data_IF_266241161391
#
_entry.id   IF_266241161391
#
_cell.length_a   1.000
_cell.length_b   1.000
_cell.length_c   1.000
_cell.angle_alpha   90.00
_cell.angle_beta   90.00
_cell.angle_gamma   90.00
#
_symmetry.space_group_name_H-M   'P 1'
#
loop_
_entity.id
_entity.type
_entity.pdbx_description
1 polymer ?
#
# COMPACT_ATOMS: atom_id res chain seq x y z
N UNK A 1 12.67 -71.30 -33.77
CA UNK A 1 12.27 -69.48 -33.87
C UNK A 1 11.40 -69.20 -33.14
N UNK A 2 11.10 -69.39 -31.76
CA UNK A 2 10.04 -69.01 -31.17
C UNK A 2 10.42 -68.52 -29.33
N UNK A 3 12.04 -68.04 -29.44
CA UNK A 3 11.76 -68.06 -28.49
C UNK A 3 12.62 -66.43 -27.95
N UNK A 4 12.88 -65.57 -29.12
CA UNK A 4 13.47 -64.29 -29.32
C UNK A 4 12.32 -62.81 -29.45
N UNK A 5 11.24 -63.41 -29.35
CA UNK A 5 10.17 -62.06 -29.16
C UNK A 5 9.64 -62.26 -28.02
N UNK A 6 9.42 -62.94 -26.68
CA UNK A 6 9.03 -63.14 -25.22
C UNK A 6 9.81 -61.74 -24.81
N UNK A 7 10.95 -62.01 -24.78
CA UNK A 7 11.88 -61.03 -23.96
C UNK A 7 12.00 -58.84 -24.74
N UNK A 8 11.63 -59.12 -25.20
CA UNK A 8 11.57 -57.66 -26.00
C UNK A 8 9.83 -56.83 -26.19
N UNK A 9 9.07 -57.60 -26.07
CA UNK A 9 7.48 -57.06 -25.06
C UNK A 9 7.34 -56.63 -23.44
N UNK A 10 8.30 -57.33 -22.54
CA UNK A 10 8.47 -57.33 -21.62
C UNK A 10 9.40 -55.73 -21.02
N UNK A 11 10.08 -55.68 -21.99
CA UNK A 11 11.33 -54.90 -22.02
C UNK A 11 10.36 -53.08 -21.92
N UNK A 12 9.54 -53.05 -23.34
CA UNK A 12 8.51 -51.90 -23.37
C UNK A 12 7.41 -51.58 -22.26
N UNK A 13 7.14 -52.81 -21.65
CA UNK A 13 6.20 -52.53 -20.75
C UNK A 13 6.64 -51.97 -19.23
N UNK A 14 7.82 -52.06 -19.26
CA UNK A 14 8.56 -51.90 -18.04
C UNK A 14 8.82 -50.37 -18.54
N UNK A 15 9.22 -49.51 -19.49
CA UNK A 15 9.51 -48.17 -20.09
C UNK A 15 8.40 -47.30 -20.19
N UNK A 16 7.38 -48.02 -20.32
CA UNK A 16 5.82 -46.76 -19.99
C UNK A 16 4.91 -47.21 -18.54
N UNK A 17 5.61 -47.67 -17.85
CA UNK A 17 5.05 -47.57 -16.48
C UNK A 17 6.16 -46.61 -15.85
N UNK A 18 7.21 -46.28 -16.39
CA UNK A 18 7.72 -44.92 -15.49
C UNK A 18 7.72 -43.37 -15.41
N UNK A 19 6.70 -43.39 -16.83
CA UNK A 19 6.41 -41.31 -16.82
C UNK A 19 5.36 -41.37 -16.22
N UNK A 20 4.61 -42.03 -15.40
CA UNK A 20 3.31 -41.43 -14.82
C UNK A 20 3.36 -41.04 -13.54
N UNK A 21 4.78 -40.56 -12.50
CA UNK A 21 4.46 -39.80 -11.46
C UNK A 21 5.27 -38.57 -11.85
N UNK A 22 4.22 -37.74 -12.73
CA UNK A 22 4.22 -36.35 -12.51
C UNK A 22 3.23 -35.57 -11.21
N UNK A 23 4.72 -35.85 -10.50
CA UNK A 23 3.62 -35.59 -9.24
C UNK A 23 2.58 -34.31 -9.57
N UNK A 24 1.49 -34.30 -8.34
CA UNK A 24 0.85 -33.16 -8.51
C UNK A 24 1.73 -31.50 -8.39
N UNK A 25 1.72 -30.63 -9.24
CA UNK A 25 2.33 -29.50 -8.30
C UNK A 25 1.26 -28.81 -7.97
N UNK A 26 1.61 -28.61 -6.47
CA UNK A 26 0.93 -28.18 -5.67
C UNK A 26 0.74 -26.65 -6.57
N UNK A 27 -0.57 -26.50 -6.78
CA UNK A 27 -1.23 -25.14 -7.31
C UNK A 27 -1.09 -23.83 -6.01
N UNK A 28 -0.68 -24.10 -4.52
CA UNK A 28 -0.39 -23.37 -3.35
C UNK A 28 0.71 -23.01 -3.32
N UNK A 29 1.41 -21.84 -3.27
CA UNK A 29 2.23 -21.39 -2.55
C UNK A 29 2.89 -22.22 -1.45
N UNK A 30 3.73 -22.52 -0.55
CA UNK A 30 4.16 -22.38 0.68
C UNK A 30 3.65 -21.77 1.57
N UNK A 31 3.30 -22.17 2.92
CA UNK A 31 3.18 -21.56 4.07
C UNK A 31 4.37 -21.21 4.78
N UNK A 32 4.83 -19.87 4.96
CA UNK A 32 5.54 -19.84 6.01
C UNK A 32 5.57 -20.24 7.17
N UNK A 33 6.77 -20.67 8.06
CA UNK A 33 6.82 -21.42 9.14
C UNK A 33 6.72 -20.49 10.08
N UNK A 34 6.85 -18.92 10.20
CA UNK A 34 6.34 -18.56 11.36
C UNK A 34 5.66 -16.79 10.63
N UNK A 35 5.14 -16.02 11.72
CA UNK A 35 4.93 -14.68 11.22
C UNK A 35 5.37 -13.64 11.76
N UNK A 36 5.65 -12.44 11.85
CA UNK A 36 6.34 -11.42 12.81
C UNK A 36 4.92 -10.21 12.87
N UNK A 37 3.52 -11.09 12.08
CA UNK A 37 2.42 -10.55 12.25
C UNK A 37 1.68 -10.68 13.70
N UNK A 38 0.76 -9.70 14.17
CA UNK A 38 -0.30 -10.20 15.79
C UNK A 38 -1.56 -9.67 14.80
N UNK A 39 -2.59 -10.21 14.38
CA UNK A 39 -4.01 -9.31 14.68
C UNK A 39 -4.30 -9.10 15.48
N UNK A 40 -4.75 -7.97 15.06
CA UNK A 40 -5.52 -6.81 16.22
C UNK A 40 -7.61 -6.57 15.56
N UNK A 41 -8.10 -6.95 16.13
CA UNK A 41 -9.40 -6.47 15.63
C UNK A 41 -9.70 -4.81 16.47
N UNK A 42 -10.21 -3.66 16.15
CA UNK A 42 -10.03 -2.45 16.20
C UNK A 42 -11.63 -2.47 16.79
N UNK A 43 -12.39 -3.63 16.72
CA UNK A 43 -14.01 -3.27 17.19
C UNK A 43 -14.64 -2.61 16.61
N UNK A 44 -14.70 -2.42 15.13
CA UNK A 44 -15.28 -1.35 14.36
C UNK A 44 -15.72 -2.10 13.28
N UNK A 45 -16.22 -1.25 12.27
CA UNK A 45 -16.68 -1.84 11.08
C UNK A 45 -16.44 -0.90 9.99
N UNK A 46 -15.69 0.16 10.45
CA UNK A 46 -14.81 1.20 9.55
C UNK A 46 -13.69 0.42 9.15
N UNK A 47 -13.39 1.27 7.86
CA UNK A 47 -12.39 1.18 7.41
C UNK A 47 -10.92 1.83 7.38
N UNK A 48 -9.53 1.41 7.75
CA UNK A 48 -8.62 1.94 8.54
C UNK A 48 -7.86 2.21 7.20
N UNK A 49 -7.04 3.25 6.95
CA UNK A 49 -6.56 4.01 5.86
C UNK A 49 -5.39 4.54 5.20
N UNK A 50 -5.17 5.08 6.77
CA UNK A 50 -3.79 5.24 7.23
C UNK A 50 -3.60 5.36 8.74
N UNK A 51 -2.15 5.32 8.87
CA UNK A 51 -1.58 5.41 9.91
C UNK A 51 -0.13 6.58 10.38
N UNK A 52 -0.13 7.01 11.12
CA UNK A 52 1.21 8.03 11.31
C UNK A 52 1.26 8.24 12.97
N UNK A 53 2.66 8.32 13.59
CA UNK A 53 3.17 8.56 14.71
C UNK A 53 3.32 10.34 14.84
N UNK A 54 3.38 10.54 16.15
CA UNK A 54 4.35 11.78 16.79
C UNK A 54 5.60 11.25 17.17
N UNK A 55 5.80 10.01 18.04
CA UNK A 55 7.00 9.56 18.46
C UNK A 55 6.89 7.67 18.28
N UNK A 56 8.00 6.89 18.91
CA UNK A 56 7.97 5.10 18.72
C UNK A 56 6.54 5.00 19.83
N UNK A 57 5.84 5.52 20.52
CA UNK A 57 4.84 5.32 21.16
C UNK A 57 3.20 5.59 20.84
N UNK A 58 3.22 7.04 20.83
CA UNK A 58 1.83 8.06 20.69
C UNK A 58 1.95 8.18 18.71
N UNK A 59 0.52 7.56 18.36
CA UNK A 59 0.05 7.76 17.41
C UNK A 59 -1.06 7.61 17.01
N UNK A 60 -1.54 7.96 15.79
CA UNK A 60 -3.22 7.99 15.39
C UNK A 60 -3.37 6.83 13.97
N UNK A 61 -4.69 6.40 13.80
CA UNK A 61 -4.98 5.40 12.99
C UNK A 61 -6.19 6.33 12.50
N UNK A 62 -6.40 6.89 11.32
CA UNK A 62 -7.42 7.26 10.42
C UNK A 62 -8.48 6.49 9.36
N UNK A 63 -9.50 6.49 9.34
CA UNK A 63 -10.29 5.59 8.37
C UNK A 63 -11.82 6.15 8.08
N UNK A 64 -12.22 5.15 7.07
CA UNK A 64 -13.84 5.58 6.78
C UNK A 64 -14.73 5.92 8.06
N UNK A 65 -15.79 6.60 7.51
CA UNK A 65 -16.92 6.95 8.53
C UNK A 65 -16.53 7.61 9.90
N UNK A 66 -15.34 8.61 9.56
CA UNK A 66 -15.14 9.19 10.68
C UNK A 66 -14.02 8.79 11.94
N UNK A 67 -13.35 7.46 11.76
CA UNK A 67 -12.68 6.90 12.72
C UNK A 67 -11.66 7.31 12.57
N UNK A 68 -11.17 7.69 14.21
CA UNK A 68 -9.65 7.96 14.05
C UNK A 68 -9.54 7.41 15.88
N UNK A 69 -8.49 6.84 15.80
CA UNK A 69 -8.26 5.97 16.70
C UNK A 69 -6.79 6.37 17.58
N UNK A 70 -6.21 6.61 18.56
CA UNK A 70 -4.98 6.83 19.14
C UNK A 70 -4.54 5.73 20.07
N UNK A 71 -2.85 5.35 20.08
CA UNK A 71 -2.48 4.60 20.50
C UNK A 71 -1.46 5.44 21.55
N UNK A 72 -0.68 5.11 22.36
CA UNK A 72 -0.13 5.79 23.67
C UNK A 72 1.13 4.54 23.84
N UNK A 73 0.99 3.49 22.97
CA UNK A 73 1.92 2.30 23.20
C UNK A 73 2.33 1.45 21.94
N UNK A 74 2.59 2.37 20.91
CA UNK A 74 3.46 1.89 19.57
C UNK A 74 2.02 1.35 18.64
N UNK A 75 0.91 1.58 19.00
CA UNK A 75 -0.09 0.60 17.99
C UNK A 75 -0.41 -0.77 19.05
N UNK A 76 0.19 -1.34 20.37
CA UNK A 76 -0.25 -2.11 21.42
C UNK A 76 -1.84 -2.11 21.15
N UNK A 77 -2.12 -1.21 21.74
CA UNK A 77 -3.80 -0.81 22.12
C UNK A 77 -4.43 0.41 21.60
N UNK A 78 -5.46 0.68 21.11
CA UNK A 78 -6.29 1.44 20.38
C UNK A 78 -7.52 2.18 21.43
N UNK A 79 -7.36 3.34 21.35
CA UNK A 79 -7.98 3.68 21.61
C UNK A 79 -9.39 4.84 21.00
N UNK A 80 -10.71 4.92 20.93
CA UNK A 80 -11.56 5.61 20.05
C UNK A 80 -11.29 7.32 20.68
N UNK A 81 -10.79 8.19 19.35
CA UNK A 81 -11.02 9.83 19.75
C UNK A 81 -12.43 10.13 18.92
N UNK A 82 -12.57 11.41 19.11
CA UNK A 82 -13.56 12.11 18.01
C UNK A 82 -13.02 13.32 17.54
N UNK A 83 -13.35 13.67 16.62
CA UNK A 83 -13.12 14.79 16.33
C UNK A 83 -13.92 16.24 15.95
N UNK A 84 -14.07 16.93 16.31
CA UNK A 84 -15.11 18.24 16.31
C UNK A 84 -15.79 18.51 14.93
N UNK A 85 -16.38 17.63 14.29
CA UNK A 85 -16.55 17.49 12.88
C UNK A 85 -18.32 17.65 13.02
N UNK A 86 -18.95 17.78 12.18
CA UNK A 86 -20.33 17.98 11.76
C UNK A 86 -21.19 16.76 11.73
N UNK A 87 -22.09 16.26 12.37
CA UNK A 87 -22.80 15.05 12.52
C UNK A 87 -22.97 14.61 11.17
N UNK A 88 -23.96 15.32 10.24
CA UNK A 88 -24.37 15.37 9.25
C UNK A 88 -23.36 14.63 8.00
N UNK A 89 -22.25 14.84 8.43
CA UNK A 89 -21.55 14.73 7.01
C UNK A 89 -20.67 13.70 7.79
N UNK A 90 -20.89 12.16 6.76
CA UNK A 90 -20.14 11.35 6.88
C UNK A 90 -18.60 11.04 6.26
N UNK A 91 -17.44 11.90 7.03
CA UNK A 91 -15.92 11.82 6.28
C UNK A 91 -15.44 10.94 6.29
N UNK A 92 -14.53 10.82 5.13
CA UNK A 92 -13.88 9.66 5.25
C UNK A 92 -12.31 10.62 5.46
N UNK A 93 -11.80 9.77 6.14
CA UNK A 93 -10.08 10.78 6.67
C UNK A 93 -9.02 9.50 6.22
N UNK A 94 -8.37 10.12 5.10
CA UNK A 94 -8.05 9.01 3.90
C UNK A 94 -6.08 9.29 4.41
N UNK A 95 -5.46 10.47 4.94
CA UNK A 95 -4.56 10.38 5.04
C UNK A 95 -3.99 11.11 6.37
N UNK A 96 -3.22 10.71 7.17
CA UNK A 96 -2.39 11.40 8.47
C UNK A 96 -1.27 11.36 8.26
N UNK A 97 -0.56 12.41 8.63
CA UNK A 97 1.27 12.42 8.66
C UNK A 97 1.72 13.11 9.79
N UNK A 98 2.47 13.09 10.20
CA UNK A 98 3.21 14.01 11.27
C UNK A 98 4.62 14.33 11.53
N UNK A 99 5.18 15.32 11.79
CA UNK A 99 6.02 15.76 11.97
C UNK A 99 6.62 16.40 13.21
N UNK A 100 7.13 15.28 14.19
CA UNK A 100 7.10 16.49 15.92
C UNK A 100 5.99 16.44 16.25
N UNK A 101 5.56 17.18 16.52
CA UNK A 101 4.36 17.64 16.95
C UNK A 101 2.85 18.21 16.16
N UNK A 102 3.91 18.57 14.67
CA UNK A 102 2.88 18.96 14.01
C UNK A 102 2.26 18.39 12.81
N UNK A 103 0.66 18.37 12.82
CA UNK A 103 0.00 16.81 12.15
C UNK A 103 -0.86 17.27 11.33
N UNK A 104 -1.17 16.78 10.54
CA UNK A 104 -2.24 17.11 9.47
C UNK A 104 -3.20 16.02 9.15
N UNK A 105 -4.35 16.17 8.61
CA UNK A 105 -5.29 14.75 8.26
C UNK A 105 -6.23 15.49 7.33
N UNK A 106 -6.15 14.71 5.92
CA UNK A 106 -6.88 14.77 4.77
C UNK A 106 -7.85 14.01 4.39
N UNK A 107 -8.91 14.50 3.86
CA UNK A 107 -10.03 13.36 3.94
C UNK A 107 -11.06 14.38 2.88
N UNK A 108 -12.09 13.38 2.60
CA UNK A 108 -13.47 13.96 1.96
C UNK A 108 -14.37 13.53 3.14
N UNK A 109 -15.64 14.60 2.37
CA UNK A 109 -15.93 15.69 1.20
C UNK A 109 -14.68 17.00 1.58
N UNK A 110 -13.75 17.33 1.42
CA UNK A 110 -13.27 19.05 1.29
C UNK A 110 -12.75 18.37 3.04
N UNK A 111 -12.09 17.96 3.39
CA UNK A 111 -11.64 17.51 4.92
C UNK A 111 -10.10 17.98 4.80
N UNK A 112 -9.84 18.74 5.97
CA UNK A 112 -7.85 19.22 6.05
C UNK A 112 -8.55 19.61 8.12
N UNK A 113 -7.64 18.65 8.47
CA UNK A 113 -7.43 18.80 9.53
C UNK A 113 -5.68 19.26 10.16
N UNK A 114 -5.73 19.97 11.39
CA UNK A 114 -4.65 20.26 11.59
C UNK A 114 -3.99 19.78 12.97
N UNK A 115 -2.93 20.18 13.57
CA UNK A 115 -2.81 20.02 14.77
C UNK A 115 -1.14 20.49 14.63
N UNK A 116 -0.85 21.36 16.08
CA UNK A 116 0.67 21.98 16.55
C UNK A 116 0.78 21.07 17.90
N UNK A 117 -0.42 20.24 18.12
CA UNK A 117 0.11 19.79 20.09
C UNK A 117 0.13 18.26 19.84
N UNK A 118 0.82 17.34 18.92
CA UNK A 118 0.93 16.17 18.71
C UNK A 118 -0.07 15.31 18.33
N UNK A 119 -1.77 16.52 18.12
CA UNK A 119 -2.71 15.27 17.95
C UNK A 119 -4.08 15.57 19.17
N UNK A 120 -3.06 16.46 20.30
CA UNK A 120 -3.97 16.53 21.53
C UNK A 120 -5.40 17.17 21.22
N UNK A 121 -5.17 18.35 20.33
CA UNK A 121 -6.34 19.33 19.61
C UNK A 121 -6.22 19.14 18.08
N UNK A 122 -7.59 19.06 17.46
CA UNK A 122 -7.40 19.57 15.80
C UNK A 122 -8.09 20.43 15.43
N UNK A 123 -7.63 21.40 14.92
CA UNK A 123 -8.40 22.38 14.10
C UNK A 123 -9.14 21.86 12.65
N UNK A 124 -10.14 21.99 12.32
CA UNK A 124 -10.53 21.98 10.81
C UNK A 124 -10.19 23.54 9.89
N UNK A 125 -9.12 23.14 8.67
CA UNK A 125 -9.30 23.98 8.03
C UNK A 125 -9.78 24.05 6.92
N UNK A 126 -10.61 24.96 6.29
CA UNK A 126 -11.27 25.53 5.21
C UNK A 126 -10.22 25.81 3.41
N UNK A 127 -10.49 24.81 3.02
CA UNK A 127 -9.72 25.34 1.90
C UNK A 127 -10.59 26.15 0.57
N UNK A 128 -9.53 26.70 0.01
CA UNK A 128 -10.07 27.25 -0.90
C UNK A 128 -11.77 26.81 -2.01
N UNK A 129 -12.35 26.90 -2.51
CA UNK A 129 -12.66 26.35 -3.51
C UNK A 129 -12.32 25.92 -5.11
N UNK A 130 -11.76 26.75 -4.64
CA UNK A 130 -10.79 26.67 -6.21
C UNK A 130 -10.14 25.70 -6.21
N UNK A 131 -9.53 24.87 -5.38
CA UNK A 131 -8.78 23.71 -5.44
C UNK A 131 -9.28 23.02 -6.19
N UNK A 132 -8.33 22.18 -7.52
CA UNK A 132 -9.10 20.36 -8.19
C UNK A 132 -8.72 19.77 -7.19
N UNK A 133 -10.03 18.60 -6.86
CA UNK A 133 -10.15 17.59 -6.78
C UNK A 133 -10.59 17.96 -4.69
N UNK A 134 -10.37 16.54 -4.48
CA UNK A 134 -10.84 16.73 -2.93
C UNK A 134 -8.95 16.13 -2.69
N UNK A 135 -9.18 16.47 -1.00
CA UNK A 135 -7.89 16.21 -0.11
C UNK A 135 -8.00 14.68 -0.28
N UNK A 136 -6.34 14.13 -0.84
CA UNK A 136 -6.15 12.55 -0.78
C UNK A 136 -5.07 11.99 -0.24
N UNK A 137 -4.11 12.79 -0.45
CA UNK A 137 -2.46 12.66 0.93
C UNK A 137 -1.87 13.87 0.91
N UNK A 138 -1.40 13.77 2.13
CA UNK A 138 -1.20 14.88 3.00
C UNK A 138 0.18 14.91 3.73
N UNK A 139 1.59 15.54 3.61
CA UNK A 139 2.50 15.05 4.36
C UNK A 139 3.32 16.46 4.86
N UNK A 140 3.45 16.26 6.31
CA UNK A 140 4.01 16.99 7.71
C UNK A 140 5.13 17.38 6.81
N UNK A 141 5.97 18.67 6.40
CA UNK A 141 7.17 18.53 6.19
C UNK A 141 7.95 19.17 7.05
N UNK A 142 7.49 20.23 8.07
CA UNK A 142 7.86 20.69 8.58
C UNK A 142 7.28 21.32 9.68
N UNK A 143 7.79 22.44 10.60
CA UNK A 143 6.37 23.16 11.62
C UNK A 143 6.17 24.45 10.70
N UNK A 144 4.91 24.69 10.61
CA UNK A 144 3.86 25.02 9.51
C UNK A 144 4.17 24.91 8.29
N UNK A 145 4.32 23.91 7.78
CA UNK A 145 4.51 23.25 6.54
C UNK A 145 4.05 21.66 6.01
N UNK A 146 3.24 22.08 5.08
CA UNK A 146 2.30 20.60 4.62
C UNK A 146 2.35 20.23 3.14
N UNK A 147 2.84 19.38 2.39
CA UNK A 147 1.96 19.17 1.14
C UNK A 147 0.63 18.39 1.34
N UNK A 148 0.18 18.85 0.10
CA UNK A 148 -1.30 18.44 0.10
C UNK A 148 -1.49 17.89 -1.24
N UNK A 149 -1.85 16.83 -1.96
CA UNK A 149 -1.94 16.29 -3.03
C UNK A 149 -3.57 15.66 -3.38
N UNK A 150 -4.41 15.93 -4.24
CA UNK A 150 -5.50 15.63 -4.06
C UNK A 150 -5.99 14.35 -5.20
N UNK A 151 -7.19 14.04 -5.22
CA UNK A 151 -7.43 13.31 -5.99
C UNK A 151 -7.47 12.99 -7.86
N UNK A 152 -6.87 14.48 -7.67
CA UNK A 152 -7.04 14.59 -9.08
C UNK A 152 -5.48 15.15 -10.20
N UNK A 153 -4.61 14.78 -8.55
CA UNK A 153 -3.49 14.92 -8.97
C UNK A 153 -2.78 16.36 -8.97
N UNK A 154 -3.39 17.35 -8.37
CA UNK A 154 -3.19 18.65 -8.56
C UNK A 154 -2.38 18.72 -6.53
N UNK A 155 -1.16 19.15 -6.97
CA UNK A 155 0.23 19.53 -5.71
C UNK A 155 -0.07 20.81 -4.72
N UNK A 156 0.11 21.25 -3.75
CA UNK A 156 -0.01 22.43 -3.28
C UNK A 156 0.57 22.22 -1.77
N UNK A 157 1.76 23.48 -1.60
CA UNK A 157 2.35 23.48 -0.31
C UNK A 157 1.75 24.98 0.57
N UNK A 158 2.05 24.62 1.50
CA UNK A 158 1.65 25.58 2.93
C UNK A 158 3.30 25.81 3.77
N UNK A 159 3.12 27.31 3.92
CA UNK A 159 4.03 27.66 4.66
C UNK A 159 4.06 28.09 6.13
N UNK A 160 2.25 28.02 6.62
CA UNK A 160 1.59 28.97 7.28
C UNK A 160 0.35 28.26 8.08
N UNK A 161 0.52 27.33 8.59
CA UNK A 161 -0.48 26.40 8.57
C UNK A 161 -1.82 26.25 7.85
N UNK A 162 -1.63 26.54 6.82
CA UNK A 162 -2.60 25.98 6.04
C UNK A 162 -3.46 27.01 5.71
N UNK A 163 -3.11 28.30 6.32
CA UNK A 163 -3.76 30.02 5.83
C UNK A 163 -3.76 30.35 4.17
N UNK A 164 -2.57 29.95 3.69
CA UNK A 164 -2.74 29.85 2.18
C UNK A 164 -1.65 28.72 1.76
N UNK A 165 -1.90 28.01 0.31
CA UNK A 165 -1.43 27.55 -0.35
C UNK A 165 -1.00 27.64 -1.43
N UNK A 166 0.21 27.11 -2.28
CA UNK A 166 0.87 27.68 -3.22
C UNK A 166 0.71 26.27 -4.27
N UNK A 167 -0.03 26.33 -5.61
CA UNK A 167 0.22 25.31 -6.12
C UNK A 167 1.85 24.86 -7.07
N UNK A 168 1.52 23.32 -6.81
CA UNK A 168 3.15 23.51 -7.34
C UNK A 168 3.36 22.46 -8.33
N UNK A 169 1.84 22.30 -9.20
CA UNK A 169 2.13 22.00 -10.49
C UNK A 169 0.49 22.95 -11.26
N UNK A 170 1.11 23.41 -12.65
CA UNK A 170 0.17 24.13 -13.77
C UNK A 170 -1.04 23.49 -13.98
N UNK A 171 -1.16 21.48 -14.12
CA UNK A 171 -2.15 21.09 -14.54
C UNK A 171 -2.35 20.11 -13.00
N UNK A 172 -3.56 19.37 -13.26
CA UNK A 172 -3.72 17.97 -12.65
C UNK A 172 -3.27 17.27 -13.53
N UNK A 173 -2.90 16.05 -13.49
CA UNK A 173 -2.62 14.79 -13.60
C UNK A 173 -3.93 13.73 -14.47
N UNK A 174 -5.55 14.26 -13.78
CA UNK A 174 -7.00 13.84 -13.77
C UNK A 174 -6.58 12.81 -12.67
N UNK A 175 -8.04 12.24 -12.63
CA UNK A 175 -8.59 11.46 -11.46
C UNK A 175 -7.62 10.38 -11.25
N UNK A 176 -7.29 10.07 -10.06
CA UNK A 176 -6.14 9.19 -9.80
C UNK A 176 -7.11 8.25 -9.05
N UNK A 177 -6.47 6.59 -8.93
CA UNK A 177 -6.88 5.29 -8.43
C UNK A 177 -5.95 5.41 -7.18
N UNK A 178 -4.53 5.36 -6.95
CA UNK A 178 -3.62 5.84 -6.40
C UNK A 178 -2.48 6.50 -6.34
N UNK A 179 -1.86 7.58 -5.47
CA UNK A 179 -0.82 8.25 -5.53
C UNK A 179 -0.50 8.04 -4.29
N UNK A 180 0.72 8.05 -4.85
CA UNK A 180 2.21 8.02 -3.79
C UNK A 180 3.32 9.48 -3.70
N UNK A 181 3.72 9.26 -2.50
CA UNK A 181 4.88 10.38 -2.69
C UNK A 181 6.34 9.75 -2.36
N UNK A 182 7.06 10.22 -2.83
CA UNK A 182 8.72 9.46 -2.56
C UNK A 182 9.58 10.42 -1.29
N UNK A 183 10.20 10.05 -0.92
CA UNK A 183 10.92 10.57 0.17
C UNK A 183 11.80 11.83 -0.38
N UNK A 184 11.99 11.63 -1.79
CA UNK A 184 12.65 13.14 -2.17
C UNK A 184 11.48 13.84 -2.87
N UNK A 185 10.74 14.05 -2.18
CA UNK A 185 9.49 14.74 -2.64
C UNK A 185 9.05 14.75 -4.06
N UNK A 186 9.28 13.17 -4.82
CA UNK A 186 8.52 13.38 -6.18
C UNK A 186 7.32 12.41 -6.05
N UNK A 187 6.61 12.33 -7.12
CA UNK A 187 5.20 11.70 -6.62
C UNK A 187 4.94 10.85 -7.93
N UNK A 188 4.17 9.60 -7.61
CA UNK A 188 4.12 9.14 -8.49
C UNK A 188 2.22 8.38 -8.33
N UNK A 189 1.63 8.31 -9.39
CA UNK A 189 0.27 7.97 -9.40
C UNK A 189 -0.28 6.97 -10.80
N UNK A 190 -1.16 6.14 -10.45
CA UNK A 190 -2.16 5.39 -11.56
C UNK A 190 -3.45 6.28 -11.64
N UNK A 191 -3.97 6.40 -12.97
CA UNK A 191 -5.16 6.67 -13.10
C UNK A 191 -6.27 5.96 -12.92
N UNK A 192 -7.30 6.65 -12.57
CA UNK A 192 -8.72 5.99 -12.22
C UNK A 192 -8.92 4.73 -12.73
N UNK A 193 -8.75 4.49 -14.26
CA UNK A 193 -8.90 4.01 -15.45
C UNK A 193 -8.08 2.31 -15.42
N UNK A 194 -7.02 3.17 -14.48
CA UNK A 194 -5.46 2.32 -14.30
C UNK A 194 -4.96 2.06 -16.00
N UNK A 195 -5.46 2.73 -16.39
CA UNK A 195 -4.50 2.47 -18.24
C UNK A 195 -3.24 3.75 -18.36
N UNK A 196 -2.71 4.53 -17.70
CA UNK A 196 -1.46 4.83 -17.74
C UNK A 196 -1.14 4.98 -15.95
N UNK A 197 0.36 5.31 -15.97
CA UNK A 197 0.93 5.91 -14.68
C UNK A 197 1.38 7.41 -15.11
N UNK A 198 1.25 8.46 -14.10
CA UNK A 198 1.99 9.66 -14.03
C UNK A 198 3.11 9.80 -12.90
N UNK A 199 3.80 10.48 -13.32
CA UNK A 199 5.31 11.06 -12.51
C UNK A 199 5.34 12.60 -12.38
N UNK A 200 6.09 12.79 -11.35
CA UNK A 200 5.88 14.12 -11.38
C UNK A 200 7.38 14.38 -10.24
N UNK A 201 8.42 15.40 -10.51
CA UNK A 201 9.29 15.16 -9.46
C UNK A 201 9.25 16.87 -9.31
N UNK A 202 9.88 17.37 -8.17
CA UNK A 202 10.01 18.88 -7.13
C UNK A 202 10.95 19.22 -8.68
N UNK A 203 9.71 20.51 -8.92
CA UNK A 203 10.65 21.64 -9.94
C UNK A 203 9.77 21.71 -11.61
N UNK A 204 9.47 20.51 -11.61
CA UNK A 204 8.30 20.06 -12.86
C UNK A 204 7.36 20.95 -12.83
N UNK A 205 6.55 21.57 -13.80
CA UNK A 205 5.72 22.60 -13.99
C UNK A 205 3.96 21.80 -14.37
N UNK A 206 4.61 20.36 -14.89
CA UNK A 206 3.44 19.27 -15.42
C UNK A 206 3.86 17.55 -14.79
N UNK A 207 2.86 17.03 -14.89
CA UNK A 207 3.20 15.44 -14.61
C UNK A 207 3.67 14.97 -16.10
N UNK A 208 4.42 13.61 -15.94
CA UNK A 208 5.02 13.26 -17.04
C UNK A 208 4.14 12.05 -17.01
N UNK A 209 3.38 11.98 -17.90
CA UNK A 209 2.54 10.69 -18.24
C UNK A 209 3.02 9.62 -18.96
N UNK A 210 3.23 8.27 -18.53
CA UNK A 210 3.74 6.95 -18.71
C UNK A 210 2.53 5.62 -18.97
N UNK A 211 2.66 5.17 -20.39
CA UNK A 211 2.50 4.10 -21.00
C UNK A 211 2.49 3.11 -20.12
N UNK A 212 1.13 2.18 -19.80
CA UNK A 212 1.65 0.55 -19.14
C UNK A 212 2.35 -0.55 -20.07
N UNK A 213 2.61 -0.77 -19.59
CA UNK A 213 3.27 -1.75 -20.26
C UNK A 213 3.03 -3.39 -20.09
N UNK A 214 1.83 -3.41 -19.61
CA UNK A 214 0.93 -4.98 -19.82
C UNK A 214 -0.79 -4.07 -20.76
N UNK A 215 -1.52 -4.75 -20.83
CA UNK A 215 -2.61 -5.23 -21.31
C UNK A 215 -3.58 -4.98 -19.74
N UNK A 216 -2.93 -5.35 -18.71
CA UNK A 216 -3.72 -5.83 -17.85
C UNK A 216 -3.94 -4.00 -16.74
N UNK A 217 -4.91 -3.59 -16.51
CA UNK A 217 -5.06 -2.64 -15.73
C UNK A 217 -4.49 -2.33 -14.32
N UNK A 218 -3.87 -1.29 -14.22
CA UNK A 218 -3.23 -1.03 -13.36
C UNK A 218 -4.04 -0.91 -11.42
N UNK A 219 -3.43 -1.39 -10.50
CA UNK A 219 -3.99 -1.41 -9.36
C UNK A 219 -3.95 -0.55 -8.52
N UNK A 220 -2.26 -0.44 -8.66
CA UNK A 220 -1.19 0.25 -7.28
C UNK A 220 -0.10 0.71 -7.85
N UNK A 221 0.63 1.60 -7.78
CA UNK A 221 2.03 2.00 -7.95
C UNK A 221 3.06 2.87 -6.29
N UNK A 222 4.39 2.06 -6.42
CA UNK A 222 4.84 3.25 -5.10
C UNK A 222 6.52 2.84 -5.83
N UNK A 223 7.10 3.34 -4.38
CA UNK A 223 8.42 3.44 -4.24
C UNK A 223 9.05 2.30 -3.89
N UNK A 224 10.43 1.64 -4.22
CA UNK A 224 11.07 0.61 -3.87
C UNK A 224 12.07 1.37 -2.82
N UNK A 225 12.63 0.62 -1.71
CA UNK A 225 13.59 1.88 -0.75
C UNK A 225 14.85 2.36 -1.70
N UNK A 226 15.22 2.10 -2.48
CA UNK A 226 16.50 2.41 -3.80
C UNK A 226 15.56 3.77 -4.59
N UNK A 227 14.09 4.02 -4.12
CA UNK A 227 13.48 5.35 -5.37
C UNK A 227 13.43 4.62 -6.28
N UNK A 228 13.28 3.54 -7.35
CA UNK A 228 12.89 2.94 -8.19
C UNK A 228 11.35 2.96 -7.48
N UNK A 229 10.59 2.33 -8.92
CA UNK A 229 9.36 1.94 -8.97
C UNK A 229 8.48 0.55 -9.26
N UNK A 230 7.89 0.32 -7.76
CA UNK A 230 6.83 -0.72 -8.63
C UNK A 230 5.26 -0.87 -8.75
N UNK A 231 5.05 -1.76 -9.15
CA UNK A 231 3.69 -1.48 -9.57
C UNK A 231 2.95 -3.11 -9.49
N UNK A 232 1.21 -3.04 -9.15
CA UNK A 232 0.24 -3.61 -9.38
C UNK A 232 -0.19 -3.97 -10.33
N UNK A 233 -0.93 -4.76 -11.04
CA UNK A 233 -1.88 -4.88 -12.07
C UNK A 233 -2.94 -6.30 -12.03
N UNK A 234 -3.85 -6.19 -12.53
CA UNK A 234 -5.06 -6.76 -12.24
C UNK A 234 -4.30 -8.50 -13.08
N UNK A 235 -4.97 -9.53 -12.20
CA UNK A 235 -3.79 -10.82 -12.65
C UNK A 235 -2.99 -11.13 -11.77
N UNK A 236 -2.97 -10.48 -10.67
CA UNK A 236 -1.68 -10.42 -9.74
C UNK A 236 -0.37 -10.26 -9.90
N UNK A 237 -0.08 -9.43 -11.43
CA UNK A 237 0.97 -8.93 -11.59
C UNK A 237 1.65 -8.09 -10.74
N UNK A 238 2.83 -8.22 -10.18
CA UNK A 238 3.81 -7.48 -9.74
C UNK A 238 5.01 -7.14 -10.48
N UNK A 239 5.30 -5.99 -11.00
CA UNK A 239 6.33 -5.66 -12.00
C UNK A 239 7.64 -4.41 -11.05
N UNK A 240 8.56 -4.59 -11.01
CA UNK A 240 9.75 -3.39 -10.30
C UNK A 240 10.39 -2.88 -11.31
N UNK A 241 10.58 -2.08 -11.35
CA UNK A 241 11.62 -1.09 -12.51
C UNK A 241 13.28 -2.00 -12.09
N UNK A 242 13.42 -1.93 -12.62
CA UNK A 242 14.56 -2.91 -13.27
C UNK A 242 15.92 -1.81 -13.38
N UNK A 243 15.93 -0.43 -13.70
CA UNK A 243 16.75 0.54 -14.77
C UNK A 243 17.02 1.97 -13.48
N UNK A 244 17.34 2.17 -12.65
CA UNK A 244 17.67 3.15 -12.09
C UNK A 244 18.02 4.24 -12.83
N UNK A 245 16.52 5.46 -12.62
CA UNK A 245 16.65 6.54 -13.74
C UNK A 245 15.68 6.52 -14.99
N UNK A 246 15.25 5.35 -15.64
CA UNK A 246 14.31 5.04 -16.35
C UNK A 246 13.36 4.73 -15.71
N UNK A 247 12.18 5.10 -15.67
CA UNK A 247 11.15 5.03 -15.19
C UNK A 247 9.91 4.21 -15.92
N UNK A 248 10.57 3.83 -17.18
CA UNK A 248 10.00 3.20 -18.18
C UNK A 248 10.36 1.67 -18.33
N UNK A 249 11.05 1.71 -17.56
CA UNK A 249 11.75 -0.23 -18.02
C UNK A 249 11.27 -0.82 -16.53
N UNK A 250 10.64 -1.97 -16.82
CA UNK A 250 10.09 -2.65 -16.27
C UNK A 250 10.86 -4.30 -16.63
N UNK A 251 10.92 -4.48 -15.06
CA UNK A 251 10.95 -6.22 -14.91
C UNK A 251 9.81 -7.01 -15.90
N UNK A 252 10.08 -8.04 -15.91
CA UNK A 252 8.96 -9.18 -16.79
C UNK A 252 7.77 -9.36 -15.34
N UNK A 253 6.70 -9.15 -15.55
CA UNK A 253 5.52 -9.68 -14.21
C UNK A 253 6.44 -11.10 -14.02
N UNK A 254 6.13 -10.71 -12.65
CA UNK A 254 6.13 -11.53 -11.28
C UNK A 254 4.46 -12.20 -11.01
N UNK A 255 3.89 -13.45 -11.12
CA UNK A 255 2.50 -13.45 -10.77
C UNK A 255 2.62 -14.94 -9.98
N UNK A 256 2.77 -14.34 -8.34
CA UNK A 256 2.73 -15.38 -7.72
C UNK A 256 1.17 -15.57 -7.89
N UNK A 257 1.11 -17.76 -7.56
CA UNK A 257 -0.34 -18.21 -7.55
C UNK A 257 -1.15 -17.95 -6.27
N UNK A 258 -1.78 -16.79 -6.41
CA UNK A 258 -3.35 -16.66 -6.00
C UNK A 258 -4.35 -17.36 -5.99
N UNK A 259 -5.61 -17.63 -5.21
CA UNK A 259 -6.90 -17.96 -5.59
C UNK A 259 -7.47 -17.55 -6.03
N UNK A 260 -7.12 -16.52 -7.08
CA UNK A 260 -7.37 -15.24 -7.88
C UNK A 260 -7.70 -13.94 -7.33
N UNK A 261 -7.45 -13.68 -6.33
CA UNK A 261 -7.35 -12.38 -5.75
C UNK A 261 -6.45 -11.83 -6.09
N UNK A 262 -6.25 -10.13 -6.06
CA UNK A 262 -5.39 -9.39 -6.37
C UNK A 262 -4.68 -8.93 -5.37
N UNK A 263 -3.00 -8.32 -5.85
CA UNK A 263 -2.87 -7.09 -4.59
C UNK A 263 -3.33 -5.87 -4.94
N UNK A 264 -3.31 -5.52 -3.45
CA UNK A 264 -3.97 -4.05 -3.41
C UNK A 264 -2.90 -3.14 -2.69
N UNK A 265 -1.34 -3.87 -2.26
CA UNK A 265 -0.68 -3.02 -1.67
C UNK A 265 0.86 -3.86 -1.86
N UNK A 266 1.93 -2.92 -1.50
CA UNK A 266 3.02 -3.35 -1.95
C UNK A 266 4.17 -2.96 -0.86
N UNK A 267 5.33 -3.06 -0.21
CA UNK A 267 5.57 -2.35 0.69
C UNK A 267 7.40 -3.87 0.97
N UNK A 268 8.23 -3.23 1.60
CA UNK A 268 9.85 -3.64 2.27
C UNK A 268 9.49 -3.24 3.26
N UNK A 269 9.88 -4.41 4.33
CA UNK A 269 10.61 -4.55 5.42
C UNK A 269 12.28 -3.83 5.62
N UNK A 270 12.54 -3.15 6.51
CA UNK A 270 13.80 -3.56 7.19
C UNK A 270 15.15 -4.34 6.59
N UNK A 271 14.81 -5.50 6.59
CA UNK A 271 15.61 -6.53 6.02
C UNK A 271 15.87 -6.68 4.40
N UNK A 272 14.86 -5.78 3.93
CA UNK A 272 14.44 -6.31 2.69
C UNK A 272 13.45 -7.30 1.83
N UNK A 273 12.69 -7.87 2.38
CA UNK A 273 11.51 -8.37 2.07
C UNK A 273 10.89 -7.69 1.75
N UNK A 274 9.73 -8.62 0.18
CA UNK A 274 9.14 -8.18 0.10
C UNK A 274 7.36 -8.46 0.43
N UNK A 275 6.70 -7.62 1.28
CA UNK A 275 5.40 -7.89 1.41
C UNK A 275 4.55 -7.55 0.50
N UNK A 276 3.24 -8.32 -0.11
CA UNK A 276 2.11 -8.24 -1.00
C UNK A 276 1.05 -8.56 -0.29
N UNK A 277 0.12 -7.59 -0.08
CA UNK A 277 -1.31 -7.47 0.40
C UNK A 277 -2.13 -7.42 -0.62
N UNK A 278 -3.45 -8.34 -0.13
CA UNK A 278 -4.54 -8.13 -1.05
C UNK A 278 -5.85 -8.98 -0.30
N UNK A 279 -6.46 -9.69 -1.63
CA UNK A 279 -7.89 -9.88 -0.92
C UNK A 279 -8.06 -11.32 -0.70
N UNK A 280 -9.03 -11.22 0.15
CA UNK A 280 -9.59 -11.93 1.27
C UNK A 280 -7.98 -13.12 2.11
N UNK A 281 -8.06 -11.79 2.98
CA UNK A 281 -6.54 -12.11 3.61
C UNK A 281 -4.98 -12.81 2.96
N UNK A 282 -4.94 -12.40 1.44
CA UNK A 282 -4.31 -12.64 1.05
C UNK A 282 -2.94 -11.62 0.99
N UNK A 283 -1.60 -12.06 2.01
CA UNK A 283 -0.63 -11.33 2.54
C UNK A 283 0.82 -12.47 2.00
N UNK A 284 1.59 -11.61 1.59
CA UNK A 284 2.48 -12.52 0.49
C UNK A 284 3.95 -11.95 1.26
N UNK A 285 5.14 -13.45 1.07
CA UNK A 285 6.53 -12.40 1.61
C UNK A 285 7.06 -13.15 0.59
N UNK A 286 8.05 -12.59 0.19
CA UNK A 286 9.67 -12.72 -0.51
C UNK A 286 11.15 -12.35 0.26
N UNK A 287 11.53 -13.61 0.43
CA UNK A 287 12.98 -12.84 1.02
C UNK A 287 14.01 -13.10 -0.09
N UNK A 288 14.05 -13.09 -1.32
CA UNK A 288 14.67 -13.57 -2.37
C UNK A 288 14.58 -12.34 -3.92
N UNK A 289 13.77 -11.24 -3.53
CA UNK A 289 13.77 -10.09 -4.56
C UNK A 289 12.28 -10.44 -5.55
N UNK A 290 11.56 -11.14 -5.21
CA UNK A 290 10.46 -11.71 -5.55
C UNK A 290 10.80 -13.07 -6.83
N UNK A 291 11.80 -13.72 -6.49
CA UNK A 291 11.99 -14.74 -6.96
C UNK A 291 10.46 -16.18 -6.50
N UNK A 292 10.74 -16.00 -5.41
CA UNK A 292 9.93 -16.63 -4.75
C UNK A 292 9.04 -16.18 -3.80
N UNK A 293 8.01 -16.97 -3.27
CA UNK A 293 6.94 -16.38 -2.33
C UNK A 293 6.62 -17.75 -1.24
N UNK A 294 5.95 -17.07 -0.17
CA UNK A 294 5.50 -17.74 0.41
C UNK A 294 3.71 -17.30 1.07
N UNK A 295 3.13 -17.61 1.62
CA UNK A 295 1.87 -17.15 2.37
C UNK A 295 1.84 -17.17 3.98
N UNK A 296 2.41 -15.64 4.32
CA UNK A 296 2.13 -15.61 5.73
C UNK A 296 0.97 -16.33 6.11
N UNK A 297 1.23 -17.09 7.25
CA UNK A 297 -0.32 -17.48 7.75
C UNK A 297 -0.82 -16.77 9.15
N UNK A 298 -0.47 -15.76 9.50
CA UNK A 298 -1.63 -14.55 9.96
C UNK A 298 -2.77 -14.53 9.13
N UNK A 299 -1.80 -14.12 7.95
CA UNK A 299 -2.64 -12.57 6.98
C UNK A 299 -3.68 -13.97 6.42
N UNK A 300 -3.42 -15.55 6.35
CA UNK A 300 -4.05 -16.38 5.41
C UNK A 300 -4.93 -16.83 6.26
N UNK A 301 -5.31 -16.44 7.45
CA UNK A 301 -6.45 -16.65 8.52
C UNK A 301 -7.49 -15.51 8.76
N UNK A 302 -6.98 -14.38 8.12
CA UNK A 302 -7.92 -12.96 8.00
C UNK A 302 -9.14 -13.33 7.02
N UNK A 303 -10.29 -13.04 7.05
CA UNK A 303 -11.39 -12.96 6.41
C UNK A 303 -11.35 -11.54 5.93
N UNK A 304 -10.59 -10.75 5.77
CA UNK A 304 -10.27 -9.47 5.00
C UNK A 304 -9.63 -8.70 4.00
N UNK A 305 -9.75 -7.53 3.14
CA UNK A 305 -8.84 -7.67 2.01
C UNK A 305 -7.64 -6.63 2.78
N UNK A 306 -6.85 -6.64 2.85
CA UNK A 306 -5.40 -5.79 3.36
C UNK A 306 -5.51 -5.25 1.81
N UNK A 307 -5.58 -3.44 2.26
CA UNK A 307 -5.77 -1.97 1.45
C UNK A 307 -4.32 -1.67 1.55
N UNK A 308 -3.25 -1.57 2.26
CA UNK A 308 -2.27 -1.14 2.65
C UNK A 308 -1.21 -1.97 3.42
N UNK A 309 -0.07 -1.57 3.32
CA UNK A 309 1.04 -1.86 4.13
C UNK A 309 2.25 -0.74 4.42
N UNK A 310 2.24 -1.07 5.69
CA UNK A 310 2.83 0.71 6.32
C UNK A 310 4.42 0.09 6.80
N UNK A 311 5.46 0.34 6.65
CA UNK A 311 6.53 0.05 7.42
C UNK A 311 7.23 1.83 7.30
N UNK A 312 7.24 1.41 8.88
CA UNK A 312 7.76 3.54 9.47
C UNK A 312 8.70 3.18 10.08
N UNK A 313 10.18 3.41 10.41
CA UNK A 313 10.89 3.31 11.45
C UNK A 313 10.96 1.79 12.26
N UNK A 314 10.49 2.23 13.53
CA UNK A 314 9.81 0.85 14.49
C UNK A 314 8.79 0.44 14.44
N UNK A 315 7.89 0.84 13.36
CA UNK A 315 6.33 0.47 13.01
C UNK A 315 6.40 0.17 11.81
N UNK A 316 5.42 -1.31 11.93
CA UNK A 316 4.82 -2.03 10.67
C UNK A 316 3.73 -2.85 10.56
N UNK A 317 2.15 -2.09 9.94
CA UNK A 317 0.99 -2.50 9.94
C UNK A 317 0.45 -2.84 8.90
N UNK A 318 0.05 -3.83 9.04
CA UNK A 318 -1.11 -3.49 7.33
C UNK A 318 -2.89 -3.79 8.11
N UNK A 319 -2.96 -2.47 6.93
CA UNK A 319 -4.79 -2.37 7.10
C UNK A 319 -5.68 -3.22 6.42
N UNK A 320 -6.34 -3.44 7.30
CA UNK A 320 -7.67 -4.69 6.28
C UNK A 320 -9.15 -4.09 6.84
N UNK A 321 -9.90 -4.17 5.57
CA UNK A 321 -11.38 -3.81 6.08
C UNK A 321 -11.76 -4.25 7.64
N UNK A 322 -12.80 -3.37 7.53
CA UNK A 322 -13.67 -3.68 8.87
C UNK A 322 -12.87 -3.52 10.51
N UNK A 323 -12.39 -2.86 10.44
CA UNK A 323 -11.46 -3.05 11.89
C UNK A 323 -10.40 -3.95 11.78
N UNK A 324 -10.26 -5.01 10.30
CA UNK A 324 -9.20 -5.42 10.65
C UNK A 324 -7.70 -4.64 10.66
N UNK A 325 -6.54 -5.24 11.29
CA UNK A 325 -5.01 -5.05 11.28
C UNK A 325 -4.18 -5.78 11.95
N UNK A 326 -3.18 -5.72 10.89
CA UNK A 326 -1.92 -6.43 11.79
C UNK A 326 -1.05 -5.61 12.34
N UNK A 327 -0.32 -6.45 12.93
CA UNK A 327 0.80 -5.22 14.11
C UNK A 327 2.22 -6.18 13.85
N UNK A 328 3.01 -5.99 13.58
CA UNK A 328 4.46 -6.00 13.04
C UNK A 328 5.15 -6.34 14.82
N UNK A 329 5.26 -7.53 15.04
CA UNK A 329 5.58 -7.75 16.96
C UNK A 329 7.37 -8.05 16.44
N UNK A 330 8.24 -7.24 16.75
CA UNK A 330 9.90 -7.60 16.74
C UNK A 330 10.03 -8.73 17.56
N UNK A 331 9.61 -8.98 18.19
CA UNK A 331 9.79 -10.51 19.11
C UNK A 331 9.46 -11.23 18.91
N UNK A 332 9.03 -11.96 17.74
CA UNK A 332 8.16 -12.65 17.00
C UNK A 332 8.68 -13.35 16.30
N UNK A 333 10.35 -13.45 15.61
CA UNK A 333 11.28 -13.91 15.25
C UNK A 333 12.28 -14.72 15.78
#
# INVERSE_FOLDING_TARGET
MSRLLSSTVNLLLVLVLGVSLSGCVSTRLPIATSSPWQSQDLDTQANPLDIAFTDQKHGFLVGSNRMIQETNDGGAHWNERSLDLPDEENFRLISIDFNGDEGWIAGEPGLLMHTDDGGQNWTRLFLDTKLPGEPYLITALNSHSAELATNVGAVYETHDDGGSWEAKVTDAAGAVRDLRRGEDGSYVSVSSLGNFYATWQPGDSVWKVHQRVSSQRLQSIGYQPDGNLWMLARGAQIRLNDQPGDLDSWSKAIIPITNGYGYMDMAWDDNGAIWAGGGNGTLLVSQDGGDSWEIDPVGDRQPSNFTRLIFDGDHAFVLGERGNLLRWDNNAV
#
